data_IF_751318848021
#
_entry.id   IF_751318848021
#
_cell.length_a   1.000
_cell.length_b   1.000
_cell.length_c   1.000
_cell.angle_alpha   90.00
_cell.angle_beta   90.00
_cell.angle_gamma   90.00
#
_symmetry.space_group_name_H-M   'P 1'
#
loop_
_entity.id
_entity.type
_entity.pdbx_description
1 polymer ?
#
# COMPACT_ATOMS: atom_id res chain seq x y z
N UNK A 1 3.70 -4.80 -8.10
CA UNK A 1 2.15 -5.21 -7.53
C UNK A 1 1.44 -4.69 -7.78
N UNK A 2 -0.10 -5.01 -8.30
CA UNK A 2 -0.89 -3.99 -8.87
C UNK A 2 -1.76 -4.04 -7.94
N UNK A 3 -2.66 -2.72 -7.58
CA UNK A 3 -3.50 -2.19 -6.58
C UNK A 3 -4.37 -3.47 -6.21
N UNK A 4 -5.26 -3.99 -7.13
CA UNK A 4 -5.98 -5.93 -6.21
C UNK A 4 -4.70 -6.47 -5.58
N UNK A 5 -3.47 -6.32 -5.73
CA UNK A 5 -3.13 -7.18 -4.84
C UNK A 5 -2.27 -7.06 -3.50
N UNK A 6 -2.19 -5.65 -3.51
CA UNK A 6 -2.17 -4.67 -1.68
C UNK A 6 -3.24 -4.67 -1.38
N UNK A 7 -4.40 -4.37 -1.95
CA UNK A 7 -5.90 -4.60 -1.06
C UNK A 7 -6.02 -6.18 -0.45
N UNK A 8 -5.91 -7.17 -1.45
CA UNK A 8 -5.88 -8.77 -0.86
C UNK A 8 -5.08 -9.10 0.10
N UNK A 9 -3.78 -8.83 0.00
CA UNK A 9 -2.65 -8.60 1.41
C UNK A 9 -2.57 -8.25 2.35
N UNK A 10 -3.56 -6.85 1.78
CA UNK A 10 -3.32 -5.65 2.90
C UNK A 10 -4.80 -6.08 4.13
N UNK A 11 -5.85 -6.98 3.47
CA UNK A 11 -6.90 -7.66 4.27
C UNK A 11 -6.38 -8.99 4.38
N UNK A 12 -6.19 -10.14 4.03
CA UNK A 12 -5.34 -11.13 4.46
C UNK A 12 -4.70 -10.82 5.57
N UNK A 13 -4.03 -9.75 5.80
CA UNK A 13 -2.77 -9.63 7.18
C UNK A 13 -3.99 -8.84 8.54
N UNK A 14 -5.16 -8.76 8.17
CA UNK A 14 -6.57 -8.09 8.74
C UNK A 14 -6.17 -6.49 9.02
N UNK A 15 -5.38 -5.89 8.10
CA UNK A 15 -5.27 -4.44 8.38
C UNK A 15 -6.50 -3.49 7.40
N UNK A 16 -6.89 -2.70 7.36
CA UNK A 16 -7.35 -1.86 6.72
C UNK A 16 -6.26 -0.87 5.14
N UNK A 17 -7.12 -0.45 4.33
CA UNK A 17 -6.40 0.49 3.49
C UNK A 17 -5.94 1.80 4.20
N UNK A 18 -6.91 2.04 5.03
CA UNK A 18 -6.75 3.24 6.03
C UNK A 18 -5.22 3.26 6.80
N UNK A 19 -5.09 1.76 7.04
CA UNK A 19 -3.93 1.66 8.10
C UNK A 19 -2.72 1.55 7.05
N UNK A 20 -2.56 1.03 6.39
CA UNK A 20 -1.72 0.56 5.34
C UNK A 20 -1.02 2.32 4.99
N UNK A 21 -1.92 3.05 4.66
CA UNK A 21 -1.31 4.13 4.08
C UNK A 21 -1.10 5.14 5.15
N UNK A 22 -1.24 4.91 6.41
CA UNK A 22 -1.04 5.76 7.62
C UNK A 22 0.57 5.04 8.13
N UNK A 23 0.40 3.98 8.18
CA UNK A 23 2.20 3.82 8.39
C UNK A 23 2.76 3.27 7.19
N UNK A 24 2.67 3.89 5.82
CA UNK A 24 3.05 4.42 4.92
C UNK A 24 3.92 6.10 5.40
N UNK A 25 3.17 6.66 6.25
CA UNK A 25 3.24 8.01 6.30
C UNK A 25 2.45 9.36 5.35
N UNK A 26 1.68 8.44 4.45
CA UNK A 26 1.19 9.30 2.81
C UNK A 26 -0.37 9.49 3.83
N UNK A 27 -0.78 10.37 2.62
CA UNK A 27 -2.22 10.80 2.52
C UNK A 27 -2.79 9.30 1.25
N UNK A 28 -4.52 9.47 1.76
CA UNK A 28 -5.21 8.36 0.88
C UNK A 28 -4.93 9.06 -0.73
N UNK A 29 -5.10 9.92 -1.47
CA UNK A 29 -4.92 10.32 -2.71
C UNK A 29 -2.97 9.89 -2.85
N UNK A 30 -2.51 10.64 -2.24
CA UNK A 30 -0.96 10.09 -2.51
C UNK A 30 -0.45 9.09 -2.18
N UNK A 31 -1.28 7.79 -1.18
CA UNK A 31 -0.88 6.80 -1.52
C UNK A 31 -1.32 5.79 -3.01
N UNK A 32 -2.43 6.46 -3.58
CA UNK A 32 -3.25 5.69 -5.09
C UNK A 32 -2.38 6.23 -5.88
N UNK A 33 -2.03 7.46 -5.92
CA UNK A 33 -1.16 8.15 -6.96
C UNK A 33 -0.26 7.33 -7.18
N UNK A 34 0.76 7.09 -6.15
CA UNK A 34 1.72 6.44 -6.06
C UNK A 34 1.77 5.22 -6.65
N UNK A 35 0.71 4.30 -6.03
CA UNK A 35 0.72 2.93 -6.80
C UNK A 35 0.80 2.82 -7.83
N UNK A 36 -0.70 3.84 -8.35
CA UNK A 36 -0.97 4.35 -10.27
C UNK A 36 0.71 4.22 -10.88
N UNK A 37 1.31 5.28 -10.40
CA UNK A 37 2.76 5.96 -10.52
C UNK A 37 3.76 4.64 -10.87
N UNK A 38 3.58 3.13 -10.35
CA UNK A 38 4.26 2.25 -9.98
C UNK A 38 5.66 3.09 -9.01
N UNK A 39 5.23 3.83 -7.90
CA UNK A 39 6.55 4.08 -7.11
C UNK A 39 7.21 3.75 -6.58
N UNK A 40 8.69 2.98 -7.33
CA UNK A 40 9.19 1.84 -6.91
C UNK A 40 9.67 2.05 -5.32
N UNK A 41 9.72 3.11 -4.67
CA UNK A 41 9.96 3.05 -3.19
C UNK A 41 8.43 2.87 -2.45
N UNK A 42 7.52 2.99 -2.96
CA UNK A 42 6.11 2.75 -2.22
C UNK A 42 5.99 1.32 -2.30
N UNK A 43 5.85 0.86 -3.81
CA UNK A 43 5.61 -0.76 -3.47
C UNK A 43 6.54 -1.54 -2.70
N UNK A 44 8.11 -1.25 -2.40
CA UNK A 44 9.19 -2.01 -1.65
C UNK A 44 8.80 -1.88 -0.17
N UNK A 45 7.97 -0.62 0.22
CA UNK A 45 7.48 -0.45 1.62
C UNK A 45 6.69 -0.95 1.73
N UNK A 46 5.62 -1.20 1.05
CA UNK A 46 4.39 -1.89 1.10
C UNK A 46 4.40 -3.57 0.81
N UNK A 47 5.76 -3.79 0.42
CA UNK A 47 5.84 -5.17 0.62
C UNK A 47 6.51 -5.53 1.68
N UNK A 48 7.41 -4.25 2.24
CA UNK A 48 8.05 -4.73 3.42
C UNK A 48 7.12 -5.40 4.61
N UNK A 49 5.57 -4.17 4.86
CA UNK A 49 4.70 -4.34 5.80
C UNK A 49 4.29 -5.64 5.23
N UNK A 50 3.52 -5.66 4.18
CA UNK A 50 2.77 -6.69 3.94
C UNK A 50 3.60 -8.46 3.91
N UNK A 51 4.87 -8.34 3.42
CA UNK A 51 5.56 -9.71 3.78
C UNK A 51 5.92 -10.60 5.31
#
# INVERSE_FOLDING_TARGET
MELLEIKSKTYSKGYTMKELYKKLGLSRQNFYNKIKKKDKKTIEKIKKILS
#
